data_IF_003065360346
#
_entry.id   IF_003065360346
#
_cell.length_a   1.000
_cell.length_b   1.000
_cell.length_c   1.000
_cell.angle_alpha   90.00
_cell.angle_beta   90.00
_cell.angle_gamma   90.00
#
_symmetry.space_group_name_H-M   'P 1'
#
loop_
_entity.id
_entity.type
_entity.pdbx_description
1 polymer ?
#
# COMPACT_ATOMS: atom_id res chain seq x y z
N UNK A 1 15.01 46.88 -12.83
CA UNK A 1 13.98 45.86 -12.89
C UNK A 1 14.81 44.69 -13.13
N UNK A 2 14.39 43.01 -11.81
CA UNK A 2 15.41 42.46 -12.31
C UNK A 2 13.93 41.57 -12.31
N UNK A 3 14.20 40.82 -13.48
CA UNK A 3 13.19 39.83 -13.83
C UNK A 3 13.74 38.35 -13.20
N UNK A 4 12.75 38.49 -12.06
CA UNK A 4 12.75 37.13 -12.07
C UNK A 4 12.60 35.69 -12.89
N UNK A 5 13.82 34.94 -13.42
CA UNK A 5 13.47 33.46 -14.29
C UNK A 5 12.75 33.07 -13.39
N UNK A 6 10.92 32.17 -13.97
CA UNK A 6 10.40 31.53 -13.97
C UNK A 6 11.29 29.93 -13.13
N UNK A 7 10.69 29.49 -11.82
CA UNK A 7 11.54 28.56 -12.03
C UNK A 7 11.84 27.42 -12.73
N UNK A 8 12.62 27.25 -12.83
CA UNK A 8 13.16 25.83 -14.37
C UNK A 8 11.98 24.75 -13.57
N UNK A 9 11.15 23.90 -14.16
CA UNK A 9 10.34 23.10 -13.90
C UNK A 9 11.25 22.18 -14.41
N UNK A 10 11.43 21.07 -13.21
CA UNK A 10 11.93 19.67 -13.03
C UNK A 10 11.81 18.98 -14.30
N UNK A 11 12.76 18.33 -14.99
CA UNK A 11 12.87 17.22 -15.94
C UNK A 11 11.34 16.23 -15.49
N UNK A 12 10.81 16.16 -16.57
CA UNK A 12 9.77 14.56 -17.04
C UNK A 12 10.64 13.63 -16.38
N UNK A 13 11.78 12.95 -15.56
CA UNK A 13 12.09 12.27 -15.15
C UNK A 13 11.89 10.33 -16.10
N UNK A 14 10.22 10.68 -16.23
CA UNK A 14 9.73 9.58 -17.25
C UNK A 14 10.23 9.63 -18.00
N UNK A 15 10.38 10.73 -19.10
CA UNK A 15 10.72 10.51 -19.91
C UNK A 15 12.13 10.85 -20.45
N UNK A 16 12.89 10.83 -19.77
CA UNK A 16 14.41 10.96 -19.33
C UNK A 16 14.89 9.28 -18.98
N UNK A 17 13.89 8.38 -18.26
CA UNK A 17 14.44 7.05 -17.90
C UNK A 17 13.58 6.45 -19.66
N UNK A 18 12.47 6.77 -20.12
CA UNK A 18 12.33 6.37 -20.77
C UNK A 18 13.45 5.93 -22.43
N UNK A 19 13.59 7.54 -22.43
CA UNK A 19 14.84 7.91 -23.65
C UNK A 19 16.20 7.50 -23.31
N UNK A 20 16.53 6.99 -21.62
CA UNK A 20 17.78 6.66 -21.52
C UNK A 20 18.10 5.29 -21.24
N UNK A 21 16.81 4.33 -20.73
CA UNK A 21 16.70 3.18 -20.77
C UNK A 21 16.23 2.29 -20.90
N UNK A 22 15.04 2.49 -22.10
CA UNK A 22 13.73 1.64 -22.97
C UNK A 22 13.21 1.60 -21.85
N UNK A 23 13.15 1.88 -20.58
CA UNK A 23 12.09 1.13 -19.74
C UNK A 23 11.52 2.93 -19.24
N UNK A 24 9.92 2.74 -18.42
CA UNK A 24 9.57 3.70 -17.64
C UNK A 24 9.83 3.65 -16.15
N UNK A 25 10.79 2.52 -15.83
CA UNK A 25 10.95 2.45 -14.41
C UNK A 25 12.01 1.62 -14.03
N UNK A 26 12.78 1.44 -13.06
CA UNK A 26 14.34 1.41 -12.51
C UNK A 26 13.88 -0.28 -11.24
N UNK A 27 15.02 -1.25 -11.40
CA UNK A 27 14.51 -2.47 -10.59
C UNK A 27 15.36 -2.05 -9.46
N UNK A 28 16.44 -0.91 -9.18
CA UNK A 28 16.85 -1.03 -7.82
C UNK A 28 15.98 0.23 -6.84
N UNK A 29 15.35 0.57 -7.24
CA UNK A 29 14.40 1.51 -6.52
C UNK A 29 13.07 0.59 -6.31
N UNK A 30 13.11 0.33 -4.70
CA UNK A 30 11.99 -0.98 -4.37
C UNK A 30 10.74 0.14 -2.96
N UNK A 31 9.49 -0.23 -2.76
CA UNK A 31 8.38 0.20 -2.30
C UNK A 31 7.63 -0.85 -2.02
N UNK A 32 7.92 -0.75 0.11
CA UNK A 32 7.17 -1.35 0.74
C UNK A 32 5.49 -1.35 0.16
N UNK A 33 4.90 -2.27 -0.25
CA UNK A 33 3.40 -2.35 -0.51
C UNK A 33 2.91 -3.76 0.40
N UNK A 34 1.26 -2.97 0.76
CA UNK A 34 0.47 -3.92 1.66
C UNK A 34 -0.50 -3.96 1.08
N UNK A 35 -0.98 -5.09 0.99
CA UNK A 35 -2.43 -5.88 0.61
C UNK A 35 -3.04 -6.26 1.12
N UNK A 36 -3.64 -5.31 2.49
CA UNK A 36 -4.34 -5.60 3.64
C UNK A 36 -5.61 -5.22 3.49
N UNK A 37 -6.25 -4.17 3.05
CA UNK A 37 -7.02 -2.91 3.28
C UNK A 37 -8.55 -3.99 2.30
N UNK A 38 -9.53 -3.67 3.41
CA UNK A 38 -10.96 -4.14 2.46
C UNK A 38 -11.52 -3.05 2.75
N UNK A 39 -12.75 -3.37 1.62
CA UNK A 39 -13.82 -2.22 1.93
C UNK A 39 -15.55 -3.19 1.94
N UNK A 40 -16.25 -2.69 1.71
CA UNK A 40 -18.23 -3.08 2.25
C UNK A 40 -18.10 -3.68 0.66
N UNK A 41 -18.18 -3.06 -0.30
CA UNK A 41 -18.61 -2.93 -1.42
C UNK A 41 -18.21 -4.66 -2.28
N UNK A 42 -16.67 -4.75 -1.61
CA UNK A 42 -15.83 -5.58 -2.42
C UNK A 42 -15.72 -7.09 -1.72
N UNK A 43 -15.73 -6.65 -0.30
CA UNK A 43 -15.01 -7.77 0.72
C UNK A 43 -16.05 -8.08 1.45
N UNK A 44 -17.63 -7.10 1.67
CA UNK A 44 -18.62 -7.20 2.49
C UNK A 44 -18.41 -6.74 3.86
N UNK A 45 -16.75 -6.25 4.29
CA UNK A 45 -16.77 -6.15 5.45
C UNK A 45 -15.47 -4.98 5.21
N UNK A 46 -15.40 -3.81 6.22
CA UNK A 46 -14.01 -3.04 6.25
C UNK A 46 -12.86 -3.54 7.33
N UNK A 47 -11.57 -4.02 6.37
CA UNK A 47 -10.45 -4.40 6.60
C UNK A 47 -9.10 -3.43 7.10
N UNK A 48 -8.70 -2.95 7.78
CA UNK A 48 -7.54 -2.15 8.04
C UNK A 48 -8.03 -0.62 7.90
N UNK A 49 -9.01 -0.53 7.30
CA UNK A 49 -9.75 0.99 7.57
C UNK A 49 -10.24 1.39 8.26
N UNK A 50 -10.81 0.38 9.32
CA UNK A 50 -11.82 0.25 10.84
C UNK A 50 -10.77 -0.17 12.31
N UNK A 51 -9.89 0.04 12.18
CA UNK A 51 -8.08 -0.52 12.75
C UNK A 51 -8.93 0.32 14.09
N UNK A 52 -8.84 -0.87 15.37
CA UNK A 52 -9.04 -0.59 16.48
C UNK A 52 -7.80 0.75 17.19
N UNK A 53 -7.91 1.59 17.95
CA UNK A 53 -7.36 2.53 18.74
C UNK A 53 -6.19 1.39 19.20
N UNK A 54 -4.67 1.90 19.13
CA UNK A 54 -3.94 0.52 19.94
C UNK A 54 -3.87 1.35 21.31
N UNK A 55 -4.11 0.61 22.37
CA UNK A 55 -3.85 1.34 24.27
C UNK A 55 -2.51 1.79 24.09
N UNK A 56 -2.20 2.88 25.19
CA UNK A 56 -0.83 2.54 25.60
C UNK A 56 -1.28 1.95 26.49
N UNK A 57 0.58 1.28 26.71
CA UNK A 57 1.29 0.08 27.44
C UNK A 57 0.61 0.02 28.36
N UNK A 58 1.27 1.45 29.55
CA UNK A 58 0.46 2.21 30.67
C UNK A 58 -0.70 2.55 30.80
N UNK A 59 -1.79 1.53 31.77
CA UNK A 59 -3.63 1.77 31.56
C UNK A 59 -3.69 3.02 32.12
N UNK A 60 -2.96 3.93 32.95
CA UNK A 60 -3.39 4.90 33.59
C UNK A 60 -2.95 6.26 32.49
N UNK A 61 -2.35 6.22 31.55
CA UNK A 61 -1.99 6.76 30.21
C UNK A 61 -3.48 6.30 29.27
N UNK A 62 -3.20 4.94 28.87
CA UNK A 62 -4.48 4.69 28.17
C UNK A 62 -5.69 5.18 28.73
N UNK A 63 -6.55 5.12 29.46
CA UNK A 63 -7.84 5.87 30.31
C UNK A 63 -7.69 7.25 30.10
N UNK A 64 -6.82 8.11 29.38
CA UNK A 64 -6.77 9.49 28.77
C UNK A 64 -6.90 9.90 27.01
N UNK A 65 -6.86 8.68 26.76
CA UNK A 65 -7.24 8.31 25.39
C UNK A 65 -8.61 7.81 24.79
N UNK A 66 -8.99 8.17 23.62
CA UNK A 66 -10.30 7.45 22.88
C UNK A 66 -9.50 5.90 22.99
N UNK A 67 -10.38 4.89 23.25
CA UNK A 67 -10.93 3.80 23.30
C UNK A 67 -12.01 3.17 22.02
N UNK A 68 -11.87 2.28 21.52
CA UNK A 68 -12.80 1.84 20.62
C UNK A 68 -11.89 1.76 18.83
N UNK A 69 -12.49 1.66 17.96
CA UNK A 69 -12.43 1.17 16.16
C UNK A 69 -12.37 2.63 15.36
N UNK A 70 -12.05 2.75 14.44
CA UNK A 70 -12.53 3.87 13.27
C UNK A 70 -13.93 3.05 12.63
N UNK A 71 -14.37 4.27 12.06
CA UNK A 71 -15.59 4.02 11.05
C UNK A 71 -16.14 4.55 9.90
N UNK A 72 -15.39 3.58 8.95
CA UNK A 72 -15.00 4.20 8.13
C UNK A 72 -16.68 4.64 7.11
N UNK A 73 -18.07 3.95 7.52
CA UNK A 73 -19.24 4.85 6.99
C UNK A 73 -19.63 5.61 7.54
N UNK A 74 -18.82 6.49 8.40
CA UNK A 74 -19.07 7.68 8.99
C UNK A 74 -18.03 8.71 8.57
N UNK A 75 -16.79 7.98 7.59
CA UNK A 75 -15.84 8.95 7.13
C UNK A 75 -14.42 9.03 8.29
N UNK A 76 -14.22 8.05 9.05
CA UNK A 76 -13.52 7.69 9.80
C UNK A 76 -12.58 7.01 9.67
N UNK A 77 -11.40 6.90 8.95
CA UNK A 77 -10.65 5.79 8.89
C UNK A 77 -9.39 5.91 9.84
N UNK A 78 -8.77 4.67 9.93
CA UNK A 78 -7.06 4.52 10.71
C UNK A 78 -5.96 5.03 9.83
N UNK A 79 -6.02 6.06 9.74
CA UNK A 79 -5.18 6.96 9.10
C UNK A 79 -5.30 8.82 9.55
N UNK A 80 -4.36 9.38 9.43
CA UNK A 80 -4.26 10.86 9.61
C UNK A 80 -4.61 11.62 8.28
N UNK A 81 -4.50 10.77 6.55
CA UNK A 81 -4.82 11.35 5.71
C UNK A 81 -5.96 10.42 5.10
N UNK A 82 -6.42 10.87 3.64
CA UNK A 82 -7.24 10.44 3.58
C UNK A 82 -6.92 9.76 1.89
N UNK A 83 -6.73 8.59 1.43
CA UNK A 83 -6.53 8.38 -0.11
C UNK A 83 -7.02 8.66 -0.63
N UNK A 84 -6.56 9.10 -2.10
CA UNK A 84 -7.36 9.57 -3.35
C UNK A 84 -8.33 8.68 -3.97
N UNK A 85 -8.37 6.89 -3.63
CA UNK A 85 -8.88 6.40 -4.38
C UNK A 85 -9.87 6.08 -3.62
N UNK A 86 -9.74 6.62 -2.35
CA UNK A 86 -11.17 6.29 -1.16
C UNK A 86 -10.73 4.95 -0.31
N UNK A 87 -11.24 4.72 1.27
CA UNK A 87 -11.04 3.78 1.95
C UNK A 87 -11.72 2.26 0.26
N UNK A 88 -10.82 1.68 -0.05
CA UNK A 88 -10.59 0.65 -1.14
C UNK A 88 -10.52 -0.80 -0.67
N UNK A 89 -10.66 -1.75 -1.38
CA UNK A 89 -10.25 -3.13 -1.20
C UNK A 89 -8.83 -3.18 -2.29
N UNK A 90 -8.04 -3.87 -1.48
CA UNK A 90 -6.42 -4.45 -2.43
C UNK A 90 -6.86 -5.39 -3.18
N UNK A 91 -8.14 -5.88 -2.93
CA UNK A 91 -8.11 -7.52 -3.99
C UNK A 91 -9.36 -6.79 -5.35
N UNK A 92 -9.33 -5.64 -5.44
CA UNK A 92 -9.73 -4.80 -7.18
C UNK A 92 -8.81 -4.74 -7.50
N UNK A 93 -8.99 -5.32 -8.91
CA UNK A 93 -8.21 -5.05 -9.92
C UNK A 93 -7.93 -3.76 -10.49
N UNK A 94 -8.61 -2.55 -10.49
CA UNK A 94 -8.87 -1.45 -10.70
C UNK A 94 -7.89 -0.85 -9.40
N UNK A 95 -8.25 -1.28 -8.47
CA UNK A 95 -6.86 -0.50 -7.38
C UNK A 95 -5.69 -0.85 -7.87
N UNK A 96 -5.52 -1.84 -7.94
CA UNK A 96 -4.44 -2.83 -8.18
C UNK A 96 -3.54 -2.07 -9.58
N UNK A 97 -4.32 -1.93 -10.20
CA UNK A 97 -3.83 -1.08 -11.70
C UNK A 97 -3.41 -0.10 -11.62
N UNK A 98 -4.17 0.91 -10.72
CA UNK A 98 -3.53 1.49 -10.48
C UNK A 98 -2.94 2.80 -9.65
N UNK A 99 -2.58 1.45 -8.62
CA UNK A 99 -1.32 1.72 -7.70
C UNK A 99 0.13 1.36 -8.75
N UNK A 100 0.24 0.00 -10.20
CA UNK A 100 1.11 0.30 -10.82
C UNK A 100 1.62 1.44 -11.37
N UNK A 101 0.36 2.09 -11.76
CA UNK A 101 0.34 3.43 -12.83
C UNK A 101 1.26 4.18 -12.09
N UNK A 102 0.66 4.41 -10.61
CA UNK A 102 1.41 5.03 -9.75
C UNK A 102 2.73 5.00 -9.87
N UNK A 103 3.24 3.59 -9.18
CA UNK A 103 4.69 3.35 -9.37
C UNK A 103 5.68 3.73 -10.75
N UNK A 104 4.89 3.36 -12.11
CA UNK A 104 5.47 4.03 -13.20
C UNK A 104 5.70 4.77 -13.21
N UNK A 105 4.64 5.63 -12.59
CA UNK A 105 5.15 7.47 -12.68
C UNK A 105 5.90 8.15 -11.62
N UNK A 106 6.07 7.57 -10.40
CA UNK A 106 7.01 7.21 -9.47
C UNK A 106 8.72 7.03 -10.14
N UNK A 107 8.69 6.15 -10.85
CA UNK A 107 10.04 5.34 -11.77
C UNK A 107 10.46 4.31 -10.52
N UNK A 108 9.55 3.46 -10.10
CA UNK A 108 9.65 2.27 -9.33
C UNK A 108 9.42 1.15 -9.81
N UNK A 109 10.07 0.13 -10.11
CA UNK A 109 10.19 -0.91 -10.53
C UNK A 109 10.02 -2.21 -9.37
N UNK A 110 10.30 -2.61 -8.81
CA UNK A 110 9.75 -3.25 -7.36
C UNK A 110 8.97 -2.84 -6.50
N UNK A 111 7.58 -3.97 -6.39
CA UNK A 111 7.12 -3.95 -5.08
C UNK A 111 7.58 -4.81 -4.22
N UNK A 112 7.82 -4.56 -3.11
CA UNK A 112 7.86 -5.68 -1.74
C UNK A 112 6.97 -5.54 -0.80
N UNK A 113 6.35 -6.72 -1.21
CA UNK A 113 4.75 -7.35 -0.83
C UNK A 113 4.77 -8.21 0.81
N UNK A 114 3.89 -7.35 1.76
CA UNK A 114 4.04 -7.63 3.15
C UNK A 114 3.03 -8.56 2.65
N UNK A 115 3.84 -9.96 2.86
CA UNK A 115 3.38 -11.47 3.02
C UNK A 115 3.33 -12.29 4.44
N UNK A 116 2.22 -12.63 4.49
CA UNK A 116 2.10 -13.55 5.40
C UNK A 116 1.57 -14.68 5.10
N UNK A 117 2.16 -16.31 5.29
CA UNK A 117 1.55 -17.84 4.82
C UNK A 117 0.46 -17.80 5.09
N UNK A 118 -0.20 -18.69 4.28
CA UNK A 118 -1.47 -19.32 4.02
C UNK A 118 -2.12 -19.33 5.17
N UNK A 119 -3.52 -19.21 5.27
CA UNK A 119 -4.32 -18.96 6.71
C UNK A 119 -3.58 -18.44 7.92
N UNK A 120 -2.75 -17.26 7.51
CA UNK A 120 -2.17 -16.41 8.98
C UNK A 120 -2.71 -15.23 8.06
N UNK A 121 -2.45 -14.48 8.94
CA UNK A 121 -2.56 -12.61 8.96
C UNK A 121 -2.21 -11.89 9.92
N UNK A 122 -2.27 -10.56 9.73
CA UNK A 122 -1.72 -9.80 11.39
C UNK A 122 -2.76 -9.51 12.17
N UNK A 123 -2.54 -9.18 13.18
CA UNK A 123 -3.53 -9.26 14.17
C UNK A 123 -5.41 -8.24 13.63
N UNK A 124 -5.32 -7.76 13.11
CA UNK A 124 -6.11 -6.41 12.00
C UNK A 124 -6.31 -7.08 10.93
N UNK A 125 -6.22 -7.49 10.24
CA UNK A 125 -6.26 -8.62 8.85
C UNK A 125 -7.21 -9.02 8.70
N UNK A 126 -7.64 -10.24 7.66
CA UNK A 126 -8.48 -11.13 7.47
C UNK A 126 -8.26 -11.24 6.02
N UNK A 127 -7.16 -11.05 5.24
CA UNK A 127 -7.04 -12.04 3.85
C UNK A 127 -6.18 -12.56 4.16
N UNK A 128 -6.03 -13.45 3.38
CA UNK A 128 -5.17 -14.33 2.96
C UNK A 128 -3.96 -13.47 1.89
N UNK A 129 -2.53 -13.12 2.33
CA UNK A 129 -2.06 -12.71 1.36
C UNK A 129 -1.75 -12.90 -0.03
N UNK A 130 -2.00 -14.29 -0.38
CA UNK A 130 -1.89 -15.03 -1.80
C UNK A 130 -3.46 -14.61 -2.66
N UNK A 131 -4.66 -14.77 -2.02
CA UNK A 131 -5.33 -14.17 -2.30
C UNK A 131 -5.51 -12.65 -4.10
N UNK A 132 -4.49 -12.23 -2.59
CA UNK A 132 -3.96 -10.15 -3.94
C UNK A 132 -2.84 -10.54 -4.33
N UNK A 133 -1.83 -11.46 -4.13
CA UNK A 133 -0.33 -11.97 -4.60
C UNK A 133 -0.79 -12.29 -6.03
N UNK A 134 -1.77 -13.55 -6.31
CA UNK A 134 -1.89 -13.21 -7.68
C UNK A 134 -2.56 -12.10 -8.78
N UNK A 135 -3.38 -11.51 -8.43
CA UNK A 135 -4.36 -10.32 -9.15
C UNK A 135 -3.08 -9.48 -9.40
N UNK A 136 -2.05 -9.10 -7.97
CA UNK A 136 -1.09 -8.59 -8.40
C UNK A 136 0.09 -8.81 -9.12
N UNK A 137 0.57 -9.79 -9.36
CA UNK A 137 1.10 -10.58 -10.17
C UNK A 137 1.21 -10.01 -11.62
N UNK A 138 -0.38 -10.38 -11.60
CA UNK A 138 -0.33 -9.89 -13.47
C UNK A 138 -0.74 -8.83 -13.55
N UNK A 139 -1.17 -7.72 -12.67
CA UNK A 139 -1.11 -6.22 -12.86
C UNK A 139 0.57 -5.95 -13.14
N UNK A 140 0.92 -5.79 -12.40
CA UNK A 140 2.74 -5.83 -12.10
C UNK A 140 3.12 -5.87 -13.52
N UNK A 141 2.79 -7.46 -13.69
CA UNK A 141 3.42 -7.98 -15.67
C UNK A 141 3.42 -6.75 -16.54
N UNK A 142 2.29 -6.14 -16.65
CA UNK A 142 1.72 -5.24 -17.25
C UNK A 142 2.18 -4.23 -17.33
N UNK A 143 3.09 -3.69 -16.32
CA UNK A 143 3.51 -2.32 -15.87
C UNK A 143 5.15 -2.64 -15.66
N UNK A 144 5.61 -3.59 -16.60
CA UNK A 144 7.31 -3.72 -15.79
C UNK A 144 8.02 -3.80 -14.27
N UNK A 145 6.70 -3.86 -13.27
CA UNK A 145 6.90 -4.01 -12.32
C UNK A 145 7.32 -5.23 -11.90
N UNK A 146 8.32 -5.57 -11.15
CA UNK A 146 8.66 -6.67 -10.43
C UNK A 146 7.69 -6.41 -8.73
N UNK A 147 7.92 -7.94 -8.50
CA UNK A 147 6.99 -8.00 -6.96
C UNK A 147 8.60 -9.16 -5.91
N UNK A 148 8.86 -8.17 -5.13
CA UNK A 148 9.59 -9.37 -3.86
C UNK A 148 8.33 -9.00 -2.78
N UNK A 149 8.87 -9.90 -2.13
CA UNK A 149 8.33 -10.94 -0.76
C UNK A 149 8.87 -10.42 0.35
N UNK A 150 8.16 -9.15 0.89
CA UNK A 150 8.49 -8.52 2.94
C UNK A 150 7.53 -10.59 3.33
N UNK A 151 8.70 -11.16 3.99
CA UNK A 151 7.75 -12.42 4.90
C UNK A 151 7.85 -11.70 6.04
N UNK A 152 6.58 -11.05 7.12
CA UNK A 152 6.24 -11.10 8.13
C UNK A 152 6.68 -11.21 9.21
N UNK A 153 6.78 -10.97 10.37
CA UNK A 153 6.18 -12.07 11.55
C UNK A 153 4.80 -12.73 11.58
N UNK A 154 5.43 -14.07 11.71
CA UNK A 154 3.92 -14.63 11.82
C UNK A 154 4.58 -16.06 12.98
N UNK A 155 3.40 -16.65 13.65
CA UNK A 155 3.04 -17.51 14.73
C UNK A 155 3.90 -18.56 14.59
N UNK A 156 5.17 -18.94 14.92
CA UNK A 156 5.83 -20.41 14.61
C UNK A 156 7.06 -20.09 13.93
N UNK A 157 7.22 -18.96 13.18
CA UNK A 157 8.72 -18.54 12.14
C UNK A 157 9.72 -19.11 12.87
N UNK A 158 10.82 -19.59 12.16
CA UNK A 158 11.94 -19.95 12.64
C UNK A 158 12.94 -20.34 11.55
N UNK A 159 14.28 -19.84 11.56
CA UNK A 159 15.20 -20.20 10.60
C UNK A 159 15.16 -21.53 9.81
N UNK A 160 14.66 -22.38 10.41
CA UNK A 160 14.40 -23.83 10.16
C UNK A 160 13.41 -23.97 9.50
#
# INVERSE_FOLDING_TARGET
>A
SLATAAPREPPDWIEVYRRHFGHSVTRNVHVFYYGWYGSTDFDKSWVHWNHAFIPHWDRNVANSYPSGQHHPEQGDIASAFWPSLGPYSSKDPVVIQAHMVQMQKAGIGVAVFSWYPTGTHDENGRFDSDAVLAPLLEQAAKHDIEIAVHIEPYKGRTPE
#
